data_IF_932898984799
#
_entry.id   IF_932898984799
#
_cell.length_a   1.000
_cell.length_b   1.000
_cell.length_c   1.000
_cell.angle_alpha   90.00
_cell.angle_beta   90.00
_cell.angle_gamma   90.00
#
_symmetry.space_group_name_H-M   'P 1'
#
loop_
_entity.id
_entity.type
_entity.pdbx_description
1 polymer ?
#
# COMPACT_ATOMS: atom_id res chain seq x y z
N UNK A 1 50.38 11.51 4.49
CA UNK A 1 48.54 12.07 4.64
C UNK A 1 47.92 10.62 4.71
N UNK A 2 47.58 9.95 5.93
CA UNK A 2 47.21 9.11 5.53
C UNK A 2 45.48 9.48 6.22
N UNK A 3 44.34 9.83 5.69
CA UNK A 3 43.38 9.70 6.20
C UNK A 3 42.60 8.55 7.11
N UNK A 4 43.40 8.43 8.07
CA UNK A 4 42.51 6.56 8.46
C UNK A 4 41.11 7.19 7.93
N UNK A 5 40.25 6.14 7.04
CA UNK A 5 39.01 6.42 7.05
C UNK A 5 38.89 5.30 8.85
N UNK A 6 38.69 6.32 9.19
CA UNK A 6 38.30 5.99 10.94
C UNK A 6 36.53 5.18 10.64
N UNK A 7 36.67 4.05 10.46
CA UNK A 7 35.65 3.05 10.24
C UNK A 7 34.70 2.84 12.01
N UNK A 8 34.45 4.40 12.11
CA UNK A 8 33.27 4.81 13.47
C UNK A 8 32.27 3.39 13.44
N UNK A 9 33.22 1.94 13.55
CA UNK A 9 32.27 0.77 14.15
C UNK A 9 31.37 1.70 15.46
N UNK A 10 30.64 2.35 15.28
CA UNK A 10 29.57 2.77 16.35
C UNK A 10 29.27 1.76 16.63
N UNK A 11 29.50 1.18 18.20
CA UNK A 11 28.67 0.29 19.10
C UNK A 11 27.14 0.20 18.74
N UNK A 12 26.43 0.83 18.22
CA UNK A 12 25.14 1.42 18.30
C UNK A 12 25.10 0.42 16.84
N UNK A 13 24.09 -0.27 16.39
CA UNK A 13 23.72 -0.91 15.22
C UNK A 13 22.56 0.59 14.43
N UNK A 14 23.21 1.28 14.46
CA UNK A 14 22.31 2.38 13.69
C UNK A 14 21.71 1.82 12.61
N UNK A 15 21.86 0.72 11.74
CA UNK A 15 21.92 0.27 10.45
C UNK A 15 20.67 -0.66 10.60
N UNK A 16 20.62 -1.22 11.73
CA UNK A 16 19.00 -2.38 12.61
C UNK A 16 18.29 -1.33 12.77
N UNK A 17 18.39 -0.15 13.16
CA UNK A 17 17.59 0.72 13.82
C UNK A 17 16.99 1.65 12.83
N UNK A 18 17.53 1.69 11.40
CA UNK A 18 17.03 2.48 10.38
C UNK A 18 16.85 1.09 9.29
N UNK A 19 16.83 0.25 9.36
CA UNK A 19 15.98 -1.06 8.98
C UNK A 19 14.79 -1.26 9.22
N UNK A 20 14.74 -1.04 10.73
CA UNK A 20 13.36 -1.40 11.69
C UNK A 20 12.41 -0.17 11.01
N UNK A 21 12.72 1.33 11.05
CA UNK A 21 12.35 2.48 11.08
C UNK A 21 11.62 2.82 9.69
N UNK A 22 12.48 2.24 8.67
CA UNK A 22 12.24 2.46 6.89
C UNK A 22 11.11 1.78 6.99
N UNK A 23 10.11 0.42 7.16
CA UNK A 23 9.19 -0.49 6.83
C UNK A 23 8.35 0.33 7.07
N UNK A 24 7.81 0.59 8.82
CA UNK A 24 6.89 1.43 9.38
C UNK A 24 6.85 2.94 8.64
N UNK A 25 7.60 3.40 8.54
CA UNK A 25 7.87 4.95 7.77
C UNK A 25 6.86 4.60 6.32
N UNK A 26 7.53 3.71 5.91
CA UNK A 26 7.31 3.56 4.08
C UNK A 26 5.50 2.76 3.84
N UNK A 27 5.04 2.20 5.23
CA UNK A 27 3.88 1.62 4.72
C UNK A 27 2.83 3.01 5.55
N UNK A 28 3.42 4.18 5.88
CA UNK A 28 2.71 4.82 6.59
C UNK A 28 2.58 5.97 5.27
N UNK A 29 3.83 6.24 4.77
CA UNK A 29 3.65 7.24 3.66
C UNK A 29 2.84 6.31 2.35
N UNK A 30 2.92 5.08 2.09
CA UNK A 30 1.92 4.68 1.44
C UNK A 30 0.10 4.74 1.69
N UNK A 31 -0.30 4.35 2.99
CA UNK A 31 -1.11 4.40 3.06
C UNK A 31 -1.55 6.41 2.93
N UNK A 32 -1.02 7.07 3.49
CA UNK A 32 -1.17 8.53 3.20
C UNK A 32 -1.79 8.96 1.92
N UNK A 33 -0.62 8.08 1.20
CA UNK A 33 -0.34 8.13 -0.23
C UNK A 33 -1.87 8.11 -1.52
N UNK A 34 -2.33 6.25 -0.56
CA UNK A 34 -3.73 5.63 -0.97
C UNK A 34 -4.41 6.80 -0.54
N UNK A 35 -4.57 7.29 0.90
CA UNK A 35 -5.86 7.88 1.08
C UNK A 35 -6.08 9.17 0.82
N UNK A 36 -5.04 9.79 0.36
CA UNK A 36 -5.13 11.34 -0.51
C UNK A 36 -5.85 10.60 -1.77
N UNK A 37 -5.43 9.52 -2.47
CA UNK A 37 -5.92 9.22 -3.67
C UNK A 37 -7.17 8.66 -3.97
N UNK A 38 -7.49 8.28 -3.20
CA UNK A 38 -9.05 8.03 -2.77
C UNK A 38 -10.04 9.01 -2.01
N UNK A 39 -9.68 10.02 -1.75
CA UNK A 39 -10.18 11.27 -1.50
C UNK A 39 -10.57 11.89 -2.05
N UNK A 40 -8.89 12.41 -2.58
CA UNK A 40 -9.01 13.89 -3.71
C UNK A 40 -10.22 13.16 -5.17
N UNK A 41 -10.33 11.82 -5.29
CA UNK A 41 -11.05 10.97 -6.27
C UNK A 41 -12.90 11.74 -5.88
N UNK A 42 -13.39 12.72 -6.76
CA UNK A 42 -14.42 13.52 -6.86
C UNK A 42 -16.23 12.64 -6.38
N UNK A 43 -15.90 11.44 -7.13
CA UNK A 43 -16.72 10.45 -7.32
C UNK A 43 -17.18 9.89 -6.21
N UNK A 44 -16.19 9.97 -4.84
CA UNK A 44 -16.54 8.97 -4.20
C UNK A 44 -16.21 10.12 -3.07
N UNK A 45 -17.36 10.43 -1.95
CA UNK A 45 -17.13 11.12 -0.71
C UNK A 45 -17.28 10.09 0.12
N UNK A 46 -16.10 9.68 0.13
CA UNK A 46 -15.46 8.32 0.86
C UNK A 46 -14.67 8.96 2.14
N UNK A 47 -15.44 9.46 3.53
CA UNK A 47 -15.24 9.84 4.51
C UNK A 47 -13.63 8.92 4.50
N UNK A 48 -12.34 9.26 5.45
CA UNK A 48 -11.20 8.95 5.51
C UNK A 48 -11.24 7.70 6.05
N UNK A 49 -12.21 7.41 7.18
CA UNK A 49 -12.68 6.11 8.07
C UNK A 49 -13.02 5.08 6.89
N UNK A 50 -13.63 5.43 5.95
CA UNK A 50 -14.17 4.33 4.81
C UNK A 50 -13.31 4.40 3.79
N UNK A 51 -11.95 5.47 3.65
CA UNK A 51 -10.86 4.94 2.61
C UNK A 51 -9.96 4.04 3.31
N UNK A 52 -9.60 4.02 4.68
CA UNK A 52 -8.72 3.53 5.49
C UNK A 52 -8.20 2.20 4.64
N UNK A 53 -9.36 1.24 5.20
CA UNK A 53 -9.15 -0.66 5.12
C UNK A 53 -8.55 -0.88 3.78
N UNK A 54 -8.70 0.13 2.46
CA UNK A 54 -8.55 -0.05 0.74
C UNK A 54 -6.91 0.16 0.95
N UNK A 55 -6.54 1.57 1.70
CA UNK A 55 -5.39 1.81 2.00
C UNK A 55 -4.24 0.86 2.53
N UNK A 56 -4.94 0.43 3.40
CA UNK A 56 -4.52 -0.83 4.18
C UNK A 56 -3.67 -1.98 3.29
N UNK A 57 -4.81 -2.14 2.90
CA UNK A 57 -4.66 -3.49 1.40
C UNK A 57 -3.90 -3.00 0.80
N UNK A 58 -4.02 -2.00 0.44
CA UNK A 58 -2.90 -1.36 -0.88
C UNK A 58 -1.36 -1.15 -0.55
N UNK A 59 -0.97 -0.71 0.80
CA UNK A 59 -0.28 -0.31 1.23
C UNK A 59 0.76 -1.86 1.70
N UNK A 60 -0.12 -3.07 2.31
CA UNK A 60 0.55 -4.06 2.19
C UNK A 60 0.69 -5.06 1.10
N UNK A 61 -0.39 -4.95 0.24
CA UNK A 61 -0.05 -5.64 -0.54
C UNK A 61 1.20 -5.17 -1.86
N UNK A 62 1.19 -3.64 -1.27
CA UNK A 62 2.60 -3.14 -2.18
C UNK A 62 3.79 -3.78 -1.74
N UNK A 63 4.18 -3.66 -0.54
CA UNK A 63 5.28 -3.81 0.19
C UNK A 63 5.27 -5.13 0.05
N UNK A 64 4.61 -6.56 -0.20
CA UNK A 64 4.46 -7.84 -0.62
C UNK A 64 4.87 -7.83 -1.97
N UNK A 65 4.62 -7.04 -3.07
CA UNK A 65 4.90 -6.89 -4.23
C UNK A 65 6.48 -6.72 -4.66
N UNK A 66 6.59 -5.75 -3.31
CA UNK A 66 7.75 -5.03 -3.84
C UNK A 66 9.01 -6.05 -3.10
N UNK A 67 8.60 -6.75 -2.50
CA UNK A 67 9.93 -8.22 -1.84
C UNK A 67 9.57 -9.13 -2.94
N UNK A 68 8.46 -9.47 -3.26
CA UNK A 68 8.61 -10.61 -4.39
C UNK A 68 9.27 -10.15 -6.02
N UNK A 69 9.35 -8.66 -5.78
CA UNK A 69 10.46 -8.25 -7.15
C UNK A 69 12.07 -8.25 -7.12
N UNK A 70 11.90 -7.67 -5.73
CA UNK A 70 13.41 -7.55 -5.48
C UNK A 70 14.13 -9.53 -5.50
N UNK A 71 12.84 -10.57 -4.90
CA UNK A 71 13.66 -11.80 -5.26
C UNK A 71 13.73 -12.33 -6.75
N UNK A 72 12.41 -12.12 -7.35
CA UNK A 72 12.29 -11.85 -8.59
C UNK A 72 13.91 -11.88 -9.62
N UNK A 73 14.29 -10.27 -9.44
CA UNK A 73 15.44 -9.68 -9.91
C UNK A 73 16.99 -10.56 -9.61
N UNK A 74 16.87 -10.51 -8.37
CA UNK A 74 17.99 -11.06 -7.47
C UNK A 74 18.45 -12.74 -8.60
N UNK A 75 17.35 -13.65 -9.10
CA UNK A 75 17.91 -14.66 -9.66
C UNK A 75 18.61 -14.28 -11.13
N UNK A 76 18.44 -12.92 -11.61
CA UNK A 76 19.03 -12.89 -12.84
C UNK A 76 19.91 -12.24 -13.51
N UNK A 77 21.02 -13.03 -12.54
CA UNK A 77 22.60 -12.32 -12.82
C UNK A 77 23.18 -12.49 -13.63
N UNK A 78 22.75 -13.27 -14.37
CA UNK A 78 23.40 -14.06 -16.40
C UNK A 78 23.32 -14.03 -17.17
N UNK A 79 22.53 -13.18 -17.42
CA UNK A 79 21.49 -12.40 -19.13
C UNK A 79 22.63 -11.38 -19.53
N UNK A 80 23.17 -12.00 -21.06
CA UNK A 80 23.70 -10.82 -21.81
C UNK A 80 23.35 -9.44 -22.03
N UNK A 81 23.94 -8.21 -21.63
CA UNK A 81 23.75 -7.14 -21.74
C UNK A 81 22.71 -6.47 -22.56
N UNK A 82 22.43 -6.78 -23.49
CA UNK A 82 21.05 -6.01 -24.45
C UNK A 82 20.27 -7.19 -24.27
N UNK A 83 19.51 -8.30 -23.30
CA UNK A 83 18.44 -8.53 -23.41
C UNK A 83 18.30 -8.40 -21.93
N UNK A 84 18.83 -7.43 -21.24
CA UNK A 84 19.23 -6.48 -19.86
C UNK A 84 18.37 -6.00 -20.04
N UNK A 85 18.41 -4.80 -21.06
CA UNK A 85 17.58 -3.59 -21.19
C UNK A 85 16.36 -3.83 -21.70
N UNK A 86 15.97 -5.09 -22.51
CA UNK A 86 15.11 -5.17 -22.74
C UNK A 86 13.70 -5.58 -21.80
N UNK A 87 14.23 -6.69 -20.63
CA UNK A 87 13.91 -7.67 -19.50
C UNK A 87 13.80 -6.07 -18.92
N UNK A 88 14.17 -5.41 -18.61
CA UNK A 88 14.21 -3.93 -17.07
C UNK A 88 12.96 -3.59 -17.73
N UNK A 89 12.57 -3.02 -18.81
CA UNK A 89 11.20 -2.60 -19.35
C UNK A 89 10.12 -3.29 -18.75
N UNK A 90 10.11 -4.88 -19.19
CA UNK A 90 9.03 -5.53 -19.17
C UNK A 90 9.09 -5.12 -17.11
N UNK A 91 9.98 -5.62 -16.87
CA UNK A 91 10.38 -5.98 -15.20
C UNK A 91 9.36 -4.77 -15.25
N UNK A 92 9.76 -3.34 -14.88
CA UNK A 92 9.03 -2.01 -14.67
C UNK A 92 7.61 -1.84 -14.98
N UNK A 93 7.55 -2.58 -16.03
CA UNK A 93 6.16 -2.35 -16.68
C UNK A 93 4.87 -3.10 -15.41
N UNK A 94 5.57 -4.20 -15.34
CA UNK A 94 4.94 -5.17 -14.66
C UNK A 94 4.71 -5.13 -12.74
N UNK A 95 5.86 -3.97 -12.74
CA UNK A 95 6.09 -3.37 -11.29
C UNK A 95 4.83 -2.91 -11.25
N UNK A 96 4.62 -1.31 -12.24
CA UNK A 96 4.07 -0.56 -12.82
C UNK A 96 2.30 -1.55 -12.68
N UNK A 97 2.08 -2.18 -13.19
CA UNK A 97 0.48 -3.08 -13.43
C UNK A 97 0.07 -3.36 -11.89
N UNK A 98 1.30 -3.86 -11.78
CA UNK A 98 0.78 -4.54 -10.16
C UNK A 98 0.42 -3.14 -9.05
N UNK A 99 1.31 -2.43 -9.19
CA UNK A 99 0.74 -1.14 -8.73
C UNK A 99 -0.50 -0.57 -8.46
N UNK A 100 -1.28 -0.43 -10.11
CA UNK A 100 -2.14 0.18 -10.19
C UNK A 100 -3.37 -0.92 -9.84
N UNK A 101 -2.81 -2.26 -10.41
CA UNK A 101 -3.80 -3.22 -9.72
C UNK A 101 -4.38 -3.13 -8.40
N UNK A 102 -3.19 -3.27 -7.66
CA UNK A 102 -3.44 -2.66 -5.92
C UNK A 102 -3.96 -1.59 -5.62
N UNK A 103 -3.90 -0.48 -6.85
CA UNK A 103 -4.64 0.87 -5.86
C UNK A 103 -6.34 0.45 -6.58
N UNK A 104 -6.39 -0.08 -7.51
CA UNK A 104 -7.69 -0.53 -8.05
C UNK A 104 -8.53 -1.19 -7.49
N UNK A 105 -8.22 -2.56 -6.62
CA UNK A 105 -8.47 -3.63 -6.01
C UNK A 105 -8.77 -3.02 -4.49
N UNK A 106 -7.96 -2.17 -3.94
CA UNK A 106 -8.36 -1.28 -2.58
C UNK A 106 -9.11 -0.19 -2.91
N UNK A 107 -9.15 0.72 -4.09
CA UNK A 107 -10.35 1.16 -4.21
C UNK A 107 -12.12 0.08 -3.97
N UNK A 108 -11.81 -0.98 -4.80
CA UNK A 108 -13.16 -2.11 -4.88
C UNK A 108 -13.32 -2.31 -3.83
N UNK A 109 -12.32 -2.70 -2.85
CA UNK A 109 -12.83 -3.06 -1.40
C UNK A 109 -13.34 -1.95 -0.52
N UNK A 110 -12.85 -0.71 -0.60
CA UNK A 110 -14.05 0.16 -0.31
C UNK A 110 -15.05 1.05 -0.88
N UNK A 111 -15.34 0.33 -1.49
CA UNK A 111 -16.88 0.04 -2.28
C UNK A 111 -17.49 -0.67 -2.06
N UNK A 112 -17.04 -1.77 -1.99
CA UNK A 112 -17.73 -2.94 -1.40
C UNK A 112 -18.16 -3.18 0.33
N UNK A 113 -17.50 -2.31 0.83
CA UNK A 113 -17.44 -2.37 2.30
C UNK A 113 -18.38 -1.03 2.45
N UNK A 114 -18.49 0.05 1.79
CA UNK A 114 -19.78 1.25 2.11
C UNK A 114 -21.24 0.56 1.77
N UNK A 115 -20.96 -0.25 0.67
CA UNK A 115 -22.50 -0.88 -0.15
C UNK A 115 -22.87 -2.12 0.91
N UNK A 116 -22.48 -2.29 1.77
CA UNK A 116 -22.39 -3.51 2.43
C UNK A 116 -23.09 -2.76 3.88
N UNK A 117 -22.40 -1.61 4.56
CA UNK A 117 -22.76 -0.45 5.50
C UNK A 117 -24.37 -0.10 5.24
N UNK A 118 -24.21 0.27 3.80
CA UNK A 118 -25.26 0.85 3.54
C UNK A 118 -26.82 -0.24 3.40
N UNK A 119 -26.69 -1.61 3.03
CA UNK A 119 -27.20 -2.34 3.26
C UNK A 119 -27.59 -2.50 4.26
N UNK A 120 -26.90 -2.28 5.11
CA UNK A 120 -26.98 -3.19 6.86
C UNK A 120 -28.07 -2.45 7.88
N UNK A 121 -27.93 -0.61 7.29
CA UNK A 121 -28.22 0.70 7.78
C UNK A 121 -29.94 0.36 7.32
N UNK A 122 -30.19 0.06 6.25
CA UNK A 122 -31.60 -0.26 5.73
C UNK A 122 -32.28 -1.48 5.96
N UNK A 123 -31.77 -2.35 6.75
CA UNK A 123 -32.02 -3.66 6.92
C UNK A 123 -32.38 -3.93 8.45
N UNK A 124 -31.23 -2.59 9.17
CA UNK A 124 -32.36 -2.11 10.54
C UNK A 124 -33.47 -1.37 10.16
N UNK A 125 -34.86 -2.23 10.56
CA UNK A 125 -36.01 -1.61 10.67
C UNK A 125 -35.88 -0.26 11.80
N UNK A 126 -36.82 0.57 10.65
CA UNK A 126 -37.43 1.97 11.76
C UNK A 126 -37.08 1.28 13.05
N UNK A 127 -37.02 2.06 13.82
CA UNK A 127 -37.03 1.98 15.25
C UNK A 127 -38.97 2.01 15.50
N UNK A 128 -39.85 0.99 16.05
CA UNK A 128 -40.73 0.99 15.90
C UNK A 128 -41.13 2.17 16.31
N UNK A 129 -41.96 2.94 15.91
CA UNK A 129 -42.68 4.14 15.95
C UNK A 129 -43.55 4.05 16.96
N UNK A 130 -43.17 4.83 18.10
CA UNK A 130 -43.69 4.60 19.48
C UNK A 130 -45.02 4.67 19.59
N UNK A 131 -45.66 2.97 19.82
CA UNK A 131 -47.58 3.24 19.39
C UNK A 131 -47.90 4.72 20.13
N UNK A 132 -48.39 5.30 19.36
CA UNK A 132 -49.04 6.99 20.11
C UNK A 132 -49.98 6.11 20.88
N UNK A 133 -49.93 6.15 22.15
CA UNK A 133 -50.27 5.53 23.22
C UNK A 133 -51.33 6.78 23.42
N UNK A 134 -52.75 6.22 23.12
CA UNK A 134 -54.18 6.33 23.60
C UNK A 134 -54.73 7.77 23.30
#
# INVERSE_FOLDING_TARGET
>A
AGIAEVNFQLAFPLQAWIGYLNVPFTAFALIVLALALYVLTPENYSTIRQALPGAIFFSIGWIIATKLFQFYVARYDRYNPTYLALASIVVLLTWMYLTCLLLLLGGKLNAILRRERERMRRAAPLAPEPAAVS
#
